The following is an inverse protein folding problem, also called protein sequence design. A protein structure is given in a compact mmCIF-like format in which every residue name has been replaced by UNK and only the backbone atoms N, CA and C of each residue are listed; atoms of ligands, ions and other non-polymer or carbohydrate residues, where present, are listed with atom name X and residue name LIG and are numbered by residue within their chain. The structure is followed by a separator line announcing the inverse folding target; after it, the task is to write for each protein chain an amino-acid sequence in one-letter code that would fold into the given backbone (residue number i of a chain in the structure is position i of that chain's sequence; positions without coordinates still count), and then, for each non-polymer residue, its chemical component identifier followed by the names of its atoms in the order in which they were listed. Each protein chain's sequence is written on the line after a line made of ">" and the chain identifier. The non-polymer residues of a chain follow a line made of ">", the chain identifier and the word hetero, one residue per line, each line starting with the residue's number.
data_IF_110978770740
#
_entry.id   IF_110978770740
#
_cell.length_a   1.000
_cell.length_b   1.000
_cell.length_c   1.000
_cell.angle_alpha   90.00
_cell.angle_beta   90.00
_cell.angle_gamma   90.00
#
_symmetry.space_group_name_H-M   'P 1'
#
loop_
_entity.id
_entity.type
_entity.pdbx_description
1 polymer ?
#
# COMPACT_ATOMS: atom_id res chain seq x y z
N UNK A 1 -2.51 4.14 -44.09
CA UNK A 1 -2.82 4.21 -42.51
C UNK A 1 -1.99 4.65 -41.95
N UNK A 2 -1.79 5.75 -41.73
CA UNK A 2 -0.86 6.26 -40.61
C UNK A 2 -0.47 6.29 -39.11
N UNK A 3 0.38 6.31 -38.51
CA UNK A 3 0.49 5.83 -36.82
C UNK A 3 -0.49 6.51 -36.21
N UNK A 4 -0.95 7.67 -36.90
CA UNK A 4 -2.14 8.22 -35.58
C UNK A 4 -3.40 8.05 -35.76
N UNK A 5 -4.09 7.25 -37.09
CA UNK A 5 -4.88 7.29 -37.10
C UNK A 5 -5.40 5.71 -36.61
N UNK A 6 -3.83 4.69 -36.43
CA UNK A 6 -3.79 3.60 -35.89
C UNK A 6 -3.88 3.62 -34.29
N UNK A 7 -2.97 4.71 -33.45
CA UNK A 7 -3.49 5.01 -32.18
C UNK A 7 -5.18 5.33 -32.19
N UNK A 8 -5.12 6.13 -32.96
CA UNK A 8 -6.79 7.18 -32.81
C UNK A 8 -7.83 5.89 -32.44
N UNK A 9 -7.54 5.12 -33.95
CA UNK A 9 -8.73 3.71 -33.98
C UNK A 9 -8.98 2.77 -32.40
N UNK A 10 -7.43 2.51 -32.04
CA UNK A 10 -6.82 2.12 -31.03
C UNK A 10 -7.64 2.51 -29.50
N UNK A 11 -7.46 3.60 -29.34
CA UNK A 11 -8.21 4.83 -28.30
C UNK A 11 -9.68 4.41 -28.14
N UNK A 12 -9.96 4.66 -29.83
CA UNK A 12 -11.89 4.33 -29.57
C UNK A 12 -11.72 3.34 -29.28
N UNK A 13 -11.31 1.97 -30.13
CA UNK A 13 -12.07 0.97 -29.71
C UNK A 13 -11.55 0.45 -28.09
N UNK A 14 -10.55 1.32 -27.29
CA UNK A 14 -10.38 0.92 -25.80
C UNK A 14 -11.63 1.80 -24.83
N UNK A 15 -12.13 2.75 -25.40
CA UNK A 15 -13.33 3.58 -24.82
C UNK A 15 -14.57 3.14 -25.22
N UNK A 16 -14.30 2.43 -26.55
CA UNK A 16 -15.94 1.63 -26.55
C UNK A 16 -16.37 0.83 -26.01
N UNK A 17 -15.11 -0.05 -25.67
CA UNK A 17 -14.88 -1.14 -24.58
C UNK A 17 -14.93 -1.00 -23.47
N UNK A 18 -14.90 0.13 -22.66
CA UNK A 18 -14.66 0.74 -21.43
C UNK A 18 -16.24 1.47 -21.16
N UNK A 19 -16.59 2.18 -22.12
CA UNK A 19 -17.94 2.37 -22.10
C UNK A 19 -19.13 1.15 -21.79
N UNK A 20 -18.98 0.48 -22.82
CA UNK A 20 -19.58 -0.59 -22.58
C UNK A 20 -19.96 -1.47 -21.04
N UNK A 21 -18.85 -1.31 -20.19
CA UNK A 21 -18.74 -2.17 -19.36
C UNK A 21 -18.57 -1.01 -17.94
N UNK A 22 -18.65 0.56 -18.08
CA UNK A 22 -18.86 1.10 -16.87
C UNK A 22 -20.56 1.32 -16.65
N UNK A 23 -20.98 0.22 -16.24
CA UNK A 23 -22.42 -0.02 -15.34
C UNK A 23 -23.03 -1.09 -15.78
N UNK A 24 -22.38 -2.17 -16.27
CA UNK A 24 -22.59 -3.54 -16.52
C UNK A 24 -22.01 -4.54 -15.98
N UNK A 25 -21.41 -4.43 -14.82
CA UNK A 25 -21.30 -6.25 -14.28
C UNK A 25 -22.17 -6.65 -14.53
N UNK A 26 -23.19 -6.51 -15.71
CA UNK A 26 -24.03 -7.98 -15.89
C UNK A 26 -23.31 -9.32 -16.47
N UNK A 27 -24.08 -10.03 -15.42
CA UNK A 27 -23.75 -11.75 -15.54
C UNK A 27 -23.67 -11.86 -16.77
N UNK A 28 -23.23 -11.77 -18.19
CA UNK A 28 -23.27 -12.80 -19.11
C UNK A 28 -23.29 -14.58 -18.37
N UNK A 29 -23.67 -15.07 -18.08
CA UNK A 29 -23.58 -16.26 -17.48
C UNK A 29 -22.55 -17.01 -18.39
N UNK A 30 -21.36 -16.85 -18.01
CA UNK A 30 -20.46 -17.83 -18.53
C UNK A 30 -20.35 -18.64 -18.14
N UNK A 31 -19.63 -19.92 -18.76
CA UNK A 31 -19.90 -21.16 -18.29
C UNK A 31 -19.10 -21.47 -17.26
N UNK A 32 -19.00 -22.37 -16.53
CA UNK A 32 -18.64 -22.62 -15.15
C UNK A 32 -17.21 -22.75 -15.38
N UNK A 33 -17.07 -23.02 -16.88
CA UNK A 33 -15.46 -23.28 -16.77
C UNK A 33 -14.58 -22.14 -17.67
N UNK A 34 -15.20 -21.07 -17.72
CA UNK A 34 -14.74 -20.06 -18.37
C UNK A 34 -14.47 -18.80 -16.98
N UNK A 35 -15.72 -19.37 -15.97
CA UNK A 35 -16.32 -18.41 -14.68
C UNK A 35 -14.78 -19.01 -13.82
N UNK A 36 -14.38 -20.19 -13.69
CA UNK A 36 -13.20 -20.84 -12.72
C UNK A 36 -12.20 -20.20 -13.53
N UNK A 37 -11.98 -20.27 -14.95
CA UNK A 37 -10.92 -19.68 -15.62
C UNK A 37 -10.66 -18.41 -15.57
N UNK A 38 -11.60 -17.43 -15.22
CA UNK A 38 -11.65 -16.20 -15.05
C UNK A 38 -11.47 -15.53 -13.44
N UNK A 39 -11.82 -16.68 -12.90
CA UNK A 39 -11.47 -16.59 -11.17
C UNK A 39 -9.94 -17.15 -11.00
N UNK A 40 -9.35 -18.24 -11.38
CA UNK A 40 -8.14 -18.68 -11.51
C UNK A 40 -7.34 -17.64 -12.49
N UNK A 41 -7.48 -16.80 -13.25
CA UNK A 41 -6.30 -15.51 -13.62
C UNK A 41 -6.56 -14.71 -12.87
N UNK A 42 -7.82 -14.05 -12.13
CA UNK A 42 -7.66 -13.25 -11.26
C UNK A 42 -7.42 -13.68 -10.08
N UNK A 43 -7.20 -14.47 -9.75
CA UNK A 43 -6.65 -15.20 -7.54
C UNK A 43 -5.05 -14.63 -8.04
N UNK A 44 -4.31 -15.01 -9.20
CA UNK A 44 -3.03 -14.52 -9.23
C UNK A 44 -2.82 -13.19 -9.53
N UNK A 45 -3.64 -12.42 -9.77
CA UNK A 45 -3.65 -10.84 -10.10
C UNK A 45 -4.20 -9.51 -8.84
N UNK A 46 -4.84 -10.55 -7.95
CA UNK A 46 -4.78 -10.32 -6.76
C UNK A 46 -3.89 -10.10 -5.52
N UNK A 47 -3.43 -11.08 -5.63
CA UNK A 47 -2.25 -10.49 -4.48
C UNK A 47 -1.09 -9.79 -5.10
N UNK A 48 -0.80 -9.55 -5.89
CA UNK A 48 0.09 -8.23 -6.42
C UNK A 48 0.06 -7.21 -5.96
N UNK A 49 -1.85 -7.06 -6.46
CA UNK A 49 -2.46 -5.93 -6.00
C UNK A 49 -2.57 -5.68 -4.81
N UNK A 50 -3.17 -6.34 -3.84
CA UNK A 50 -3.09 -6.66 -2.62
C UNK A 50 -1.94 -6.36 -1.83
N UNK A 51 -0.97 -6.79 -2.19
CA UNK A 51 0.41 -6.33 -1.34
C UNK A 51 0.66 -4.83 -1.97
N UNK A 52 0.68 -4.39 -3.44
CA UNK A 52 0.73 -2.67 -3.31
C UNK A 52 -0.50 -1.99 -2.69
N UNK A 53 -1.41 -2.82 -2.15
CA UNK A 53 -2.71 -2.24 -1.64
C UNK A 53 -2.18 -1.74 -0.55
N UNK A 54 -1.58 -2.88 0.52
CA UNK A 54 -0.71 -2.62 1.45
C UNK A 54 0.39 -1.49 1.80
N UNK A 55 0.80 -1.65 0.70
CA UNK A 55 1.96 -0.51 1.09
C UNK A 55 1.44 0.55 1.10
N UNK A 56 0.68 1.08 -0.14
CA UNK A 56 0.07 2.16 -0.10
C UNK A 56 -0.90 2.70 1.53
N UNK A 57 -1.49 1.88 1.83
CA UNK A 57 -1.90 2.18 3.48
C UNK A 57 -0.57 2.95 4.28
N UNK A 58 0.26 1.99 4.45
CA UNK A 58 1.46 2.19 5.12
C UNK A 58 1.95 3.58 5.06
N UNK A 59 2.08 3.73 3.86
CA UNK A 59 2.49 5.45 3.14
C UNK A 59 1.43 6.08 4.00
N UNK A 60 0.50 5.76 3.52
CA UNK A 60 -0.77 6.71 3.96
C UNK A 60 -0.84 7.16 5.39
N UNK A 61 -0.64 6.05 6.62
CA UNK A 61 -0.38 5.99 7.56
C UNK A 61 0.74 7.00 8.11
N UNK A 62 1.54 6.45 7.41
CA UNK A 62 3.02 7.48 7.66
C UNK A 62 2.97 8.99 7.28
N UNK A 63 2.39 9.36 6.26
CA UNK A 63 1.92 10.71 6.03
C UNK A 63 0.98 11.19 6.86
N UNK A 64 0.11 10.34 7.32
CA UNK A 64 -1.12 11.34 8.44
C UNK A 64 -0.80 11.54 9.84
N UNK A 65 0.35 10.81 10.34
CA UNK A 65 0.37 10.78 11.63
C UNK A 65 2.07 11.30 11.68
N UNK A 66 2.67 12.35 10.97
CA UNK A 66 3.82 12.82 11.42
C UNK A 66 3.89 14.20 12.36
N UNK A 67 2.98 14.26 12.65
CA UNK A 67 2.37 14.79 13.95
C UNK A 67 3.14 13.99 15.43
N UNK A 68 2.55 13.02 15.42
CA UNK A 68 2.53 12.55 16.98
C UNK A 68 3.93 11.37 16.94
N UNK A 69 4.41 10.81 15.10
CA UNK A 69 5.47 9.77 15.10
C UNK A 69 5.98 10.29 14.07
N UNK A 70 7.57 9.82 13.64
CA UNK A 70 8.08 9.74 12.37
C UNK A 70 8.29 8.61 12.00
N UNK A 71 7.51 8.38 10.95
CA UNK A 71 7.45 7.10 10.05
C UNK A 71 8.43 7.14 8.88
N UNK A 72 9.23 5.97 8.61
CA UNK A 72 10.19 6.09 7.16
C UNK A 72 9.89 4.61 6.82
N UNK A 73 9.32 5.13 5.46
CA UNK A 73 9.05 4.06 4.30
C UNK A 73 9.71 4.13 3.19
N UNK A 74 11.04 2.90 2.75
CA UNK A 74 11.82 3.31 2.21
C UNK A 74 11.46 1.90 0.79
N UNK A 75 11.45 1.87 -0.20
CA UNK A 75 11.14 1.15 -1.47
C UNK A 75 12.61 0.92 -1.94
N UNK A 76 13.21 -0.31 -1.95
CA UNK A 76 14.16 -0.91 -2.87
C UNK A 76 14.08 -1.33 -3.89
N UNK A 77 13.66 -0.97 -5.05
CA UNK A 77 13.41 -1.53 -6.15
C UNK A 77 14.51 -2.64 -6.67
N UNK A 78 15.52 -2.18 -6.95
CA UNK A 78 16.82 -3.07 -7.40
C UNK A 78 16.44 -4.62 -6.81
N UNK A 79 15.92 -4.83 -5.42
CA UNK A 79 15.85 -6.11 -4.63
C UNK A 79 14.37 -6.51 -4.57
N UNK A 80 13.82 -5.63 -5.17
CA UNK A 80 12.05 -5.32 -4.83
C UNK A 80 11.74 -5.64 -2.92
N UNK A 81 12.20 -4.57 -2.35
CA UNK A 81 12.31 -4.61 -0.78
C UNK A 81 12.02 -3.57 0.00
N UNK A 82 10.76 -3.44 0.61
CA UNK A 82 10.41 -2.47 1.48
C UNK A 82 10.58 -2.51 2.96
N UNK A 83 11.69 -1.93 3.32
CA UNK A 83 12.20 -1.13 4.56
C UNK A 83 10.57 0.10 5.63
N UNK A 84 10.10 -0.52 6.41
CA UNK A 84 8.96 0.25 7.61
C UNK A 84 10.04 0.67 8.73
N UNK A 85 9.97 2.10 9.05
CA UNK A 85 10.57 2.30 10.90
C UNK A 85 10.21 3.36 10.70
N UNK A 86 10.00 3.41 12.56
CA UNK A 86 9.19 4.34 13.00
C UNK A 86 10.43 4.68 14.60
N UNK A 87 9.97 5.93 14.41
CA UNK A 87 10.99 6.88 15.78
C UNK A 87 9.84 7.75 16.65
N UNK A 88 10.17 7.99 18.01
CA UNK A 88 9.53 8.66 18.46
C UNK A 88 9.70 10.03 18.05
N UNK A 89 8.69 11.29 17.65
CA UNK A 89 8.23 12.65 17.58
C UNK A 89 9.67 13.84 18.22
N UNK A 90 10.03 12.75 19.31
CA UNK A 90 11.15 14.57 19.44
C UNK A 90 12.34 13.62 19.33
N UNK A 91 12.40 12.48 18.38
CA UNK A 91 13.74 11.92 17.69
C UNK A 91 14.81 13.39 17.19
N UNK A 92 16.13 13.35 18.01
CA UNK A 92 16.75 14.03 17.01
C UNK A 92 17.59 13.16 15.97
N UNK A 93 17.73 14.02 15.01
CA UNK A 93 18.50 13.23 13.72
C UNK A 93 19.82 13.39 13.68
N UNK A 94 20.51 13.70 14.70
CA UNK A 94 21.98 14.37 14.54
C UNK A 94 22.75 13.02 14.99
N UNK A 95 23.75 13.01 14.21
CA UNK A 95 24.68 11.45 13.91
C UNK A 95 25.62 11.48 15.28
N UNK A 96 25.20 11.83 16.15
CA UNK A 96 26.06 11.82 17.69
C UNK A 96 24.87 11.40 19.03
N UNK A 97 23.52 11.34 18.22
CA UNK A 97 22.56 11.40 19.64
C UNK A 97 22.60 10.15 18.83
N UNK A 98 21.98 8.98 19.97
CA UNK A 98 21.33 7.39 19.96
C UNK A 98 20.09 7.69 19.41
N UNK A 99 19.42 7.32 18.43
CA UNK A 99 18.02 7.11 18.15
C UNK A 99 17.19 5.92 18.74
N UNK A 100 16.11 6.18 19.24
CA UNK A 100 15.35 4.99 19.37
C UNK A 100 14.35 4.84 18.25
N UNK A 101 14.60 3.53 18.39
CA UNK A 101 13.58 2.77 17.47
C UNK A 101 12.54 1.86 17.46
N UNK A 102 11.40 2.36 17.38
CA UNK A 102 9.87 1.82 17.89
C UNK A 102 9.69 0.42 16.91
N UNK A 103 10.06 0.81 15.78
CA UNK A 103 9.84 -0.52 14.64
C UNK A 103 10.92 -0.41 13.50
N UNK A 104 11.33 -1.40 13.29
CA UNK A 104 12.57 -1.39 12.15
C UNK A 104 12.16 -2.89 11.56
N UNK A 105 11.49 -2.94 10.35
CA UNK A 105 10.79 -3.95 9.69
C UNK A 105 10.94 -3.92 8.05
N UNK A 106 11.65 -5.02 7.55
CA UNK A 106 12.22 -5.48 6.18
C UNK A 106 11.46 -6.55 5.50
N UNK A 107 11.03 -6.18 4.51
CA UNK A 107 10.14 -7.44 3.75
C UNK A 107 10.62 -7.22 2.53
N UNK A 108 10.88 -8.38 1.72
CA UNK A 108 10.95 -8.70 0.08
C UNK A 108 9.75 -8.85 0.03
N UNK A 109 9.05 -8.01 -1.24
CA UNK A 109 8.28 -7.94 -1.77
C UNK A 109 7.55 -9.12 -3.11
N UNK A 110 8.64 -9.86 -3.58
CA UNK A 110 8.73 -11.18 -3.74
C UNK A 110 8.45 -12.64 -3.10
N UNK A 111 8.50 -12.52 -2.13
CA UNK A 111 8.25 -13.89 -1.20
C UNK A 111 7.16 -14.07 -1.32
N UNK A 112 6.25 -15.17 -1.17
CA UNK A 112 5.33 -16.02 -0.91
C UNK A 112 4.25 -15.44 0.18
N UNK A 113 4.97 -15.30 1.79
CA UNK A 113 4.42 -14.34 2.82
C UNK A 113 4.47 -12.82 2.25
N UNK A 114 5.17 -12.29 1.94
CA UNK A 114 5.50 -10.45 2.01
C UNK A 114 3.85 -10.17 2.10
N UNK A 115 2.62 -10.72 1.49
CA UNK A 115 1.53 -10.45 2.27
C UNK A 115 1.04 -9.97 3.38
N UNK A 116 1.30 -11.63 3.72
CA UNK A 116 1.58 -11.48 5.64
C UNK A 116 2.21 -11.04 6.59
N UNK A 117 3.49 -10.47 6.06
CA UNK A 117 4.27 -9.85 6.32
C UNK A 117 3.78 -8.13 6.39
N UNK A 118 3.53 -8.13 5.61
CA UNK A 118 2.86 -6.56 4.97
C UNK A 118 1.77 -5.72 5.97
N UNK A 119 0.76 -7.16 6.25
CA UNK A 119 -0.69 -6.85 7.17
C UNK A 119 0.14 -6.77 8.35
N UNK A 120 0.82 -7.54 9.31
CA UNK A 120 1.58 -7.47 10.67
C UNK A 120 2.48 -5.59 11.07
N UNK A 121 3.15 -5.53 10.02
CA UNK A 121 3.60 -4.17 9.91
C UNK A 121 2.82 -3.06 9.49
N UNK A 122 1.74 -3.28 8.93
CA UNK A 122 0.92 -2.11 9.08
C UNK A 122 -0.25 -2.30 10.59
N UNK A 123 -0.51 -3.30 11.20
CA UNK A 123 -0.99 -3.87 12.25
C UNK A 123 -0.49 -3.06 13.69
N UNK A 124 1.18 -3.27 13.52
CA UNK A 124 2.04 -2.95 14.32
C UNK A 124 2.15 -1.54 14.38
N UNK A 125 2.26 -1.00 13.42
CA UNK A 125 2.12 0.92 13.03
C UNK A 125 0.92 1.25 13.28
N UNK A 126 -0.24 0.94 13.05
CA UNK A 126 -1.23 1.19 13.65
C UNK A 126 -1.62 1.57 15.32
N UNK A 127 -1.16 0.39 15.55
CA UNK A 127 -1.17 0.24 17.14
C UNK A 127 -0.18 1.41 17.81
N UNK A 128 1.32 1.57 17.22
CA UNK A 128 2.35 2.34 17.75
C UNK A 128 1.49 4.15 17.51
N UNK A 129 0.85 3.61 16.41
CA UNK A 129 0.18 5.42 15.86
C UNK A 129 -0.89 5.67 16.77
N UNK A 130 -1.90 4.81 17.50
CA UNK A 130 -2.69 5.12 18.63
C UNK A 130 -1.93 5.32 19.88
N UNK A 131 -1.35 4.64 20.08
CA UNK A 131 -0.41 4.79 21.99
C UNK A 131 0.35 6.48 21.42
N UNK A 132 1.13 6.81 20.39
CA UNK A 132 1.50 8.03 20.10
C UNK A 132 0.54 8.86 19.85
N UNK A 133 -0.34 8.78 20.17
CA UNK A 133 -1.90 9.95 20.00
C UNK A 133 -2.47 9.65 21.39
N UNK A 134 -2.47 8.24 22.22
CA UNK A 134 -3.43 8.82 23.55
C UNK A 134 -1.56 9.81 24.30
N UNK A 135 -0.89 9.74 24.18
CA UNK A 135 0.44 10.22 25.03
C UNK A 135 0.45 11.68 24.31
N UNK A 136 -0.18 11.63 23.55
CA UNK A 136 -0.31 12.93 22.95
C UNK A 136 -1.14 14.18 23.68
N UNK A 137 -2.49 13.49 23.51
CA UNK A 137 -3.38 14.26 24.34
C UNK A 137 -3.47 14.36 26.00
N UNK A 138 -2.98 13.03 26.61
CA UNK A 138 -2.19 13.04 27.99
C UNK A 138 -1.57 14.48 28.38
N UNK A 139 -0.75 14.86 27.39
CA UNK A 139 0.43 15.28 27.60
C UNK A 139 -0.15 17.16 27.65
N UNK A 140 -0.92 16.92 26.12
CA UNK A 140 -1.70 18.17 26.18
C UNK A 140 -2.48 18.99 26.74
N UNK A 141 -3.41 17.88 27.85
CA UNK A 141 -3.94 17.95 29.34
C UNK A 141 -3.52 18.17 30.61
N UNK A 142 -2.25 18.20 30.51
CA UNK A 142 -1.66 18.37 31.72
C UNK A 142 -0.95 20.12 31.68
N UNK A 143 -0.67 20.21 30.53
CA UNK A 143 -0.14 21.28 30.10
C UNK A 143 -1.10 22.93 29.97
N UNK A 144 -2.73 22.39 29.94
CA UNK A 144 -3.75 23.73 29.59
C UNK A 144 -4.27 23.78 30.82
#
# INVERSE_FOLDING_TARGET
>A
MNTFETLTEARNLIDQVINRNVGSIGHVDLPAEALASKQKLLSGLNTDREVFDIVNAINALAMANTDVIHVFVNFSGHVNRLQVYANPADTKYQASVPKQTLLDEDIRLNQENALEQLLFVEGQLTELIIEAREEAEAKAEVTA
#
